data_IF_087215387128
#
_entry.id   IF_087215387128
#
_cell.length_a   1.000
_cell.length_b   1.000
_cell.length_c   1.000
_cell.angle_alpha   90.00
_cell.angle_beta   90.00
_cell.angle_gamma   90.00
#
_symmetry.space_group_name_H-M   'P 1'
#
loop_
_entity.id
_entity.type
_entity.pdbx_description
1 polymer ?
#
# COMPACT_ATOMS: atom_id res chain seq x y z
N UNK A 1 29.64 2.69 -19.38
CA UNK A 1 28.68 1.74 -19.80
C UNK A 1 27.67 2.47 -20.78
N UNK A 2 27.59 2.26 -22.10
CA UNK A 2 26.41 2.88 -23.05
C UNK A 2 25.03 2.52 -23.34
N UNK A 3 23.99 3.72 -22.88
CA UNK A 3 22.47 3.35 -23.41
C UNK A 3 22.07 3.37 -24.95
N UNK A 4 21.72 1.81 -25.19
CA UNK A 4 22.01 1.08 -26.51
C UNK A 4 20.67 1.12 -26.84
N UNK A 5 19.75 1.09 -26.05
CA UNK A 5 18.29 1.25 -26.28
C UNK A 5 17.18 1.37 -25.41
N UNK A 6 16.06 1.65 -25.30
CA UNK A 6 14.56 2.15 -24.45
C UNK A 6 13.54 1.66 -25.36
N UNK A 7 12.84 0.99 -25.04
CA UNK A 7 12.00 0.28 -25.50
C UNK A 7 10.62 0.38 -24.27
N UNK A 8 9.54 0.48 -24.82
CA UNK A 8 8.06 0.27 -24.02
C UNK A 8 7.92 -1.20 -23.80
N UNK A 9 7.80 -1.47 -22.51
CA UNK A 9 7.52 -2.79 -21.92
C UNK A 9 5.95 -3.14 -22.41
N UNK A 10 5.93 -4.49 -22.72
CA UNK A 10 4.84 -4.97 -23.15
C UNK A 10 3.69 -5.05 -22.16
N UNK A 11 3.80 -5.87 -21.02
CA UNK A 11 3.06 -6.32 -19.98
C UNK A 11 2.11 -4.96 -19.46
N UNK A 12 3.34 -3.84 -19.16
CA UNK A 12 3.04 -2.38 -18.51
C UNK A 12 3.73 -1.48 -19.52
N UNK A 13 2.41 -0.54 -19.94
CA UNK A 13 2.95 0.08 -20.97
C UNK A 13 3.40 1.41 -20.63
N UNK A 14 3.75 2.00 -19.29
CA UNK A 14 3.81 3.08 -18.77
C UNK A 14 5.54 2.93 -18.24
N UNK A 15 6.22 1.60 -18.35
CA UNK A 15 7.42 1.36 -18.11
C UNK A 15 8.42 0.88 -19.21
N UNK A 16 9.33 1.63 -19.36
CA UNK A 16 9.95 1.77 -20.10
C UNK A 16 11.21 0.56 -19.95
N UNK A 17 11.69 -0.32 -20.68
CA UNK A 17 13.27 -1.31 -20.69
C UNK A 17 14.54 -0.42 -21.04
N UNK A 18 15.50 -0.56 -20.73
CA UNK A 18 16.39 -0.02 -21.20
C UNK A 18 17.91 -0.40 -20.74
N UNK A 19 18.42 -0.78 -22.31
CA UNK A 19 19.24 -1.70 -22.23
C UNK A 19 20.65 -0.79 -22.45
N UNK A 20 21.67 -1.60 -21.54
CA UNK A 20 23.09 -1.01 -21.67
C UNK A 20 23.80 -2.12 -22.59
N UNK A 21 24.50 -1.49 -23.37
CA UNK A 21 25.78 -2.51 -24.02
C UNK A 21 24.84 -3.70 -25.09
N UNK A 22 23.63 -3.41 -25.18
CA UNK A 22 22.79 -4.42 -26.45
C UNK A 22 21.99 -5.08 -24.76
N UNK A 23 22.23 -5.22 -24.15
CA UNK A 23 21.88 -6.01 -22.49
C UNK A 23 20.53 -5.23 -21.62
N UNK A 24 19.98 -5.90 -21.23
CA UNK A 24 18.58 -5.84 -20.13
C UNK A 24 19.81 -5.02 -19.23
N UNK A 25 19.68 -3.86 -18.34
CA UNK A 25 19.87 -3.32 -17.25
C UNK A 25 18.38 -2.92 -16.18
N UNK A 26 18.11 -2.30 -16.66
CA UNK A 26 17.12 -1.69 -15.52
C UNK A 26 15.45 -1.27 -16.05
N UNK A 27 14.63 -0.67 -15.57
CA UNK A 27 13.78 -0.58 -15.80
C UNK A 27 12.89 1.17 -15.15
N UNK A 28 12.31 2.15 -16.00
CA UNK A 28 11.75 3.00 -15.31
C UNK A 28 10.43 3.37 -15.55
N UNK A 29 9.30 4.17 -14.63
CA UNK A 29 8.12 4.83 -15.09
C UNK A 29 8.52 5.65 -16.07
N UNK A 30 7.35 6.33 -16.72
CA UNK A 30 7.03 7.21 -17.39
C UNK A 30 7.91 8.49 -17.37
N UNK A 31 7.46 8.88 -15.79
CA UNK A 31 7.34 9.64 -14.64
C UNK A 31 9.22 9.68 -14.54
N UNK A 32 9.78 8.63 -14.23
CA UNK A 32 10.88 8.34 -13.86
C UNK A 32 12.19 8.82 -15.38
N UNK A 33 11.65 7.99 -16.33
CA UNK A 33 12.39 7.93 -17.30
C UNK A 33 12.29 9.51 -17.72
N UNK A 34 11.59 10.05 -17.99
CA UNK A 34 11.41 11.61 -17.98
C UNK A 34 12.38 12.66 -17.19
N UNK A 35 12.07 12.66 -16.01
CA UNK A 35 13.04 13.01 -14.88
C UNK A 35 14.30 12.96 -14.59
N UNK A 36 14.52 11.33 -15.31
CA UNK A 36 16.24 11.23 -15.70
C UNK A 36 16.67 11.77 -16.17
N UNK A 37 16.16 12.27 -17.68
CA UNK A 37 16.30 12.57 -18.78
C UNK A 37 17.39 12.11 -19.33
N UNK A 38 17.34 10.56 -19.18
CA UNK A 38 18.37 9.58 -19.99
C UNK A 38 17.71 9.75 -21.65
N UNK A 39 18.73 9.49 -22.38
CA UNK A 39 18.77 9.62 -23.80
C UNK A 39 19.68 8.42 -24.49
N UNK A 40 19.16 7.76 -25.86
CA UNK A 40 20.14 6.56 -26.16
C UNK A 40 21.42 7.01 -26.43
N UNK A 41 22.84 6.01 -26.23
CA UNK A 41 23.58 6.77 -26.79
C UNK A 41 24.73 7.89 -25.70
N UNK A 42 23.86 7.90 -24.08
CA UNK A 42 24.25 8.56 -23.04
C UNK A 42 24.95 7.40 -22.51
N UNK A 43 26.64 8.09 -22.16
CA UNK A 43 27.10 6.76 -21.27
C UNK A 43 26.93 6.61 -19.27
N UNK A 44 26.55 6.36 -18.62
CA UNK A 44 26.93 6.35 -17.54
C UNK A 44 28.27 5.88 -16.87
N UNK A 45 28.24 6.16 -15.56
CA UNK A 45 29.03 5.42 -14.76
C UNK A 45 28.45 3.82 -14.01
N UNK A 46 29.33 3.32 -13.60
CA UNK A 46 29.00 2.55 -12.65
C UNK A 46 28.23 2.87 -11.24
N UNK A 47 29.08 3.87 -10.66
CA UNK A 47 28.00 4.14 -10.13
C UNK A 47 26.74 5.01 -10.50
N UNK A 48 26.20 5.81 -11.00
CA UNK A 48 25.07 6.22 -11.84
C UNK A 48 24.01 5.50 -12.36
N UNK A 49 24.51 4.17 -12.95
CA UNK A 49 24.12 3.02 -12.88
C UNK A 49 23.86 2.08 -12.35
N UNK A 50 24.34 2.41 -10.70
CA UNK A 50 23.91 1.48 -9.52
C UNK A 50 22.70 2.64 -8.86
N UNK A 51 22.84 3.69 -9.07
CA UNK A 51 21.93 4.81 -8.60
C UNK A 51 20.59 4.60 -9.17
N UNK A 52 20.72 4.10 -10.78
CA UNK A 52 19.22 4.36 -11.37
C UNK A 52 18.54 2.93 -11.10
N UNK A 53 19.28 2.20 -10.78
CA UNK A 53 18.69 0.36 -10.69
C UNK A 53 18.14 0.65 -9.11
N UNK A 54 18.82 0.99 -8.37
CA UNK A 54 18.22 1.22 -6.52
C UNK A 54 16.99 2.24 -7.14
N UNK A 55 17.37 3.14 -7.88
CA UNK A 55 15.68 3.99 -7.69
C UNK A 55 14.66 3.27 -8.47
N UNK A 56 14.98 2.68 -9.70
CA UNK A 56 14.14 1.71 -10.19
C UNK A 56 13.13 0.52 -9.42
N UNK A 57 14.03 -0.27 -8.47
CA UNK A 57 13.70 -0.80 -7.62
C UNK A 57 12.39 -0.06 -6.66
N UNK A 58 13.25 0.82 -6.02
CA UNK A 58 12.24 1.65 -5.03
C UNK A 58 10.78 2.16 -5.90
N UNK A 59 11.07 2.48 -6.90
CA UNK A 59 10.19 2.79 -7.18
C UNK A 59 8.86 1.60 -7.94
N UNK A 60 9.36 0.47 -8.18
CA UNK A 60 8.55 -0.50 -8.67
C UNK A 60 8.06 -1.15 -7.34
N UNK A 61 8.36 -1.20 -5.81
CA UNK A 61 8.42 -1.56 -4.89
C UNK A 61 6.75 -0.61 -4.25
N UNK A 62 6.80 1.22 -5.06
CA UNK A 62 6.17 2.11 -4.23
C UNK A 62 4.89 2.24 -5.63
N UNK A 63 5.30 1.44 -6.69
CA UNK A 63 3.63 1.25 -7.07
C UNK A 63 2.92 -0.21 -7.03
N UNK A 64 3.72 -1.24 -6.26
CA UNK A 64 3.18 -2.25 -5.97
C UNK A 64 2.67 -1.90 -4.99
N UNK A 65 2.68 -0.83 -3.68
CA UNK A 65 1.82 -0.15 -2.76
C UNK A 65 0.55 0.10 -3.16
N UNK A 66 1.03 1.01 -4.36
CA UNK A 66 -0.23 1.93 -5.00
C UNK A 66 -1.39 1.08 -5.66
N UNK A 67 -0.63 -0.43 -6.37
CA UNK A 67 -1.78 -1.12 -6.20
C UNK A 67 -2.49 -2.24 -5.25
N UNK A 68 -1.95 -2.36 -4.12
CA UNK A 68 -2.79 -2.53 -3.14
C UNK A 68 -3.84 -1.77 -1.94
N UNK A 69 -3.18 -0.49 -2.10
CA UNK A 69 -4.35 0.37 -1.75
C UNK A 69 -5.81 0.76 -2.98
N UNK A 70 -5.17 1.25 -4.14
CA UNK A 70 -5.90 0.81 -4.81
C UNK A 70 -6.92 -0.18 -4.74
N UNK A 71 -7.03 -1.61 -4.70
CA UNK A 71 -8.09 -2.26 -4.72
C UNK A 71 -8.82 -2.34 -3.64
N UNK A 72 -8.54 -2.24 -2.24
CA UNK A 72 -9.27 -1.33 -0.84
C UNK A 72 -8.45 -0.58 -0.40
N UNK A 73 -9.10 -0.14 0.72
CA UNK A 73 -8.21 0.65 1.69
C UNK A 73 -7.38 -0.20 2.96
N UNK A 74 -6.36 0.40 3.28
CA UNK A 74 -5.35 -0.40 3.78
C UNK A 74 -4.89 0.26 5.15
N UNK A 75 -4.57 -0.28 6.07
CA UNK A 75 -3.49 0.08 7.56
C UNK A 75 -2.31 0.17 6.81
N UNK A 76 -1.25 1.03 7.46
CA UNK A 76 -0.14 1.47 7.57
C UNK A 76 0.71 0.25 8.16
N UNK A 77 -0.09 -0.78 8.71
CA UNK A 77 0.26 -1.94 9.47
C UNK A 77 0.14 -2.95 8.45
N UNK A 78 -0.48 -2.70 7.79
CA UNK A 78 -0.80 -3.67 6.50
C UNK A 78 0.38 -3.90 4.74
N UNK A 79 0.51 -2.41 4.84
CA UNK A 79 1.47 -2.12 3.72
C UNK A 79 3.11 -2.32 4.45
N UNK A 80 2.92 -1.95 5.94
CA UNK A 80 4.77 -2.74 5.87
C UNK A 80 4.83 -3.93 6.37
N UNK A 81 3.87 -5.10 6.78
CA UNK A 81 4.26 -5.62 6.78
C UNK A 81 3.99 -6.77 5.35
N UNK A 82 3.63 -6.48 4.09
CA UNK A 82 3.60 -6.08 2.83
C UNK A 82 5.18 -5.97 2.32
N UNK A 83 5.92 -4.73 2.88
CA UNK A 83 6.98 -4.44 2.26
C UNK A 83 8.12 -5.53 2.87
N UNK A 84 7.88 -5.57 4.24
CA UNK A 84 8.75 -6.65 5.01
C UNK A 84 9.00 -8.14 4.94
N UNK A 85 7.57 -8.48 3.72
CA UNK A 85 7.69 -10.00 3.10
C UNK A 85 8.13 -9.97 1.98
N UNK A 86 8.67 -8.54 1.26
CA UNK A 86 9.40 -8.10 0.50
C UNK A 86 10.61 -8.34 0.08
N UNK A 87 10.87 -8.31 1.68
CA UNK A 87 12.49 -7.99 2.11
C UNK A 87 13.31 -7.30 1.29
N UNK A 88 12.32 -5.73 1.73
CA UNK A 88 12.66 -4.40 1.67
C UNK A 88 13.62 -3.52 2.56
N UNK A 89 14.28 -2.90 2.57
CA UNK A 89 15.50 -2.18 3.30
C UNK A 89 14.49 -1.77 4.11
N UNK A 90 14.86 -1.10 5.49
CA UNK A 90 14.06 -0.43 6.75
C UNK A 90 14.02 0.88 6.03
N UNK A 91 14.97 1.45 5.09
CA UNK A 91 15.10 2.80 5.23
C UNK A 91 14.27 3.34 3.59
N UNK A 92 13.91 2.20 2.85
CA UNK A 92 13.17 2.20 1.97
C UNK A 92 11.91 2.02 2.60
N UNK A 93 11.58 1.25 3.29
CA UNK A 93 10.12 1.07 3.58
C UNK A 93 9.53 2.30 4.36
N UNK A 94 10.48 2.68 5.40
CA UNK A 94 10.13 4.22 6.41
C UNK A 94 9.75 5.58 5.01
N UNK A 95 10.48 4.91 3.83
CA UNK A 95 10.11 6.25 3.03
C UNK A 95 9.23 6.20 1.74
N UNK A 96 8.66 4.63 2.13
CA UNK A 96 7.43 4.40 1.01
C UNK A 96 6.39 4.47 2.21
N UNK A 97 6.19 4.39 3.14
CA UNK A 97 4.98 4.78 4.39
C UNK A 97 4.85 5.82 4.84
N UNK A 98 6.17 6.94 4.79
CA UNK A 98 5.86 8.41 4.72
C UNK A 98 5.46 9.12 3.82
N UNK A 99 5.99 8.65 2.39
CA UNK A 99 5.29 9.38 1.06
C UNK A 99 3.86 8.90 0.74
N UNK A 100 3.61 7.77 1.43
CA UNK A 100 1.80 7.08 0.84
C UNK A 100 1.39 8.09 2.15
N UNK A 101 1.69 8.62 3.31
CA UNK A 101 0.93 8.95 4.16
C UNK A 101 1.28 10.36 4.33
N UNK A 102 2.11 11.29 3.59
CA UNK A 102 2.39 12.56 3.29
C UNK A 102 1.01 12.82 1.76
N UNK A 103 0.85 11.89 1.17
CA UNK A 103 -0.17 11.49 -0.30
C UNK A 103 -1.73 11.72 0.53
N UNK A 104 -1.64 11.44 1.83
CA UNK A 104 -3.46 10.82 2.36
C UNK A 104 -4.03 9.38 1.99
N UNK A 105 -2.66 8.48 1.03
CA UNK A 105 -2.91 7.54 0.69
C UNK A 105 -3.33 6.57 1.67
N UNK A 106 -3.04 6.79 2.96
CA UNK A 106 -2.53 5.67 3.91
C UNK A 106 -2.85 6.39 4.98
N UNK A 107 -4.14 5.95 6.02
CA UNK A 107 -4.39 6.89 6.89
C UNK A 107 -4.88 5.68 8.45
N UNK A 108 -4.28 5.12 9.50
CA UNK A 108 -4.77 4.57 10.23
C UNK A 108 -6.06 4.71 10.80
N UNK A 109 -6.22 5.84 11.23
CA UNK A 109 -7.77 6.36 11.76
C UNK A 109 -8.72 6.60 11.05
N UNK A 110 -8.53 6.95 9.82
CA UNK A 110 -9.70 6.73 8.46
C UNK A 110 -10.08 5.74 8.27
N UNK A 111 -9.15 4.77 7.98
CA UNK A 111 -9.17 2.94 7.78
C UNK A 111 -9.94 2.48 9.16
N UNK A 112 -9.13 2.67 10.54
CA UNK A 112 -10.29 2.04 11.67
C UNK A 112 -11.74 2.84 11.52
N UNK A 113 -11.58 3.79 11.30
CA UNK A 113 -13.70 4.65 11.37
C UNK A 113 -14.25 3.66 10.06
N UNK A 114 -13.52 3.78 9.03
CA UNK A 114 -14.62 3.09 8.19
C UNK A 114 -14.65 2.11 7.93
N UNK A 115 -13.96 0.75 8.41
CA UNK A 115 -13.70 -0.69 8.43
C UNK A 115 -14.69 -0.90 9.61
N UNK A 116 -14.91 -0.39 10.92
CA UNK A 116 -16.46 -0.13 11.72
C UNK A 116 -17.48 -0.09 11.20
N UNK A 117 -17.62 0.79 10.60
CA UNK A 117 -18.84 1.79 9.35
C UNK A 117 -19.08 0.50 8.79
N UNK A 118 -17.98 0.06 7.93
CA UNK A 118 -18.37 -0.88 6.90
C UNK A 118 -18.79 -2.73 7.51
N UNK A 119 -18.32 -2.55 8.95
CA UNK A 119 -18.43 -3.83 9.76
C UNK A 119 -20.03 -4.01 10.18
N UNK A 120 -20.41 -2.63 10.44
CA UNK A 120 -21.54 -2.45 11.16
C UNK A 120 -22.84 -2.37 10.33
N UNK A 121 -22.40 -2.33 8.82
CA UNK A 121 -23.60 -1.94 7.71
C UNK A 121 -23.85 -3.66 7.13
N UNK A 122 -22.72 -4.51 7.35
CA UNK A 122 -22.59 -5.51 6.36
C UNK A 122 -23.11 -6.53 7.21
N UNK A 123 -22.01 -6.85 8.27
CA UNK A 123 -22.75 -8.15 9.21
C UNK A 123 -22.16 -7.48 10.15
N UNK A 124 -22.99 -7.01 11.69
CA UNK A 124 -22.75 -6.46 12.25
C UNK A 124 -21.93 -7.61 13.36
N UNK A 125 -21.22 -6.89 14.54
CA UNK A 125 -20.28 -8.01 15.00
C UNK A 125 -19.84 -7.31 16.51
N UNK A 126 -19.59 -7.93 17.51
CA UNK A 126 -19.38 -7.23 19.02
C UNK A 126 -18.37 -6.19 18.77
N UNK A 127 -18.31 -5.72 19.40
CA UNK A 127 -16.49 -4.66 19.99
C UNK A 127 -15.38 -4.90 20.14
N UNK A 128 -15.91 -5.89 21.10
CA UNK A 128 -14.44 -6.94 20.90
C UNK A 128 -14.15 -7.47 19.68
N UNK A 129 -15.04 -8.34 19.03
CA UNK A 129 -14.60 -8.64 17.83
C UNK A 129 -13.82 -7.28 16.81
N UNK A 130 -14.28 -6.18 17.00
CA UNK A 130 -14.14 -4.89 15.90
C UNK A 130 -12.64 -4.77 16.03
N UNK A 131 -12.13 -4.70 17.56
CA UNK A 131 -10.99 -4.62 18.40
C UNK A 131 -10.16 -5.78 17.72
N UNK A 132 -10.13 -7.19 17.52
CA UNK A 132 -9.48 -8.18 17.38
C UNK A 132 -8.91 -8.01 15.58
N UNK A 133 -10.16 -7.79 15.04
CA UNK A 133 -9.83 -7.41 13.67
C UNK A 133 -8.86 -6.72 13.61
N UNK A 134 -9.08 -5.24 13.93
CA UNK A 134 -8.67 -3.98 13.97
C UNK A 134 -6.78 -4.19 14.24
N UNK A 135 -6.61 -4.96 15.53
CA UNK A 135 -5.26 -5.52 15.67
C UNK A 135 -5.10 -6.52 14.92
N UNK A 136 -5.49 -7.43 13.57
CA UNK A 136 -5.15 -8.34 13.18
C UNK A 136 -4.30 -7.84 12.02
N UNK A 137 -4.94 -6.49 11.91
CA UNK A 137 -4.42 -5.48 10.91
C UNK A 137 -3.59 -4.46 11.28
N UNK A 138 -3.07 -5.04 12.32
CA UNK A 138 -1.70 -3.90 12.50
C UNK A 138 -2.21 -2.42 12.93
N UNK A 139 -3.29 -2.02 13.45
CA UNK A 139 -3.66 -1.22 13.75
C UNK A 139 -3.14 -0.53 15.24
N UNK A 140 -2.73 0.69 15.07
CA UNK A 140 -2.15 1.16 16.81
C UNK A 140 -3.33 1.28 17.17
N UNK A 141 -3.43 0.42 19.05
CA UNK A 141 -4.13 0.58 20.19
C UNK A 141 -4.14 1.86 20.35
N UNK A 142 -4.01 2.78 20.51
CA UNK A 142 -4.41 4.25 20.42
C UNK A 142 -5.83 4.63 19.63
N UNK A 143 -5.36 4.73 18.61
CA UNK A 143 -6.07 4.69 17.25
C UNK A 143 -7.20 3.84 17.56
N UNK A 144 -7.05 2.58 18.22
CA UNK A 144 -8.03 1.65 17.93
C UNK A 144 -9.41 2.26 19.31
N UNK A 145 -8.16 2.09 20.77
CA UNK A 145 -9.20 3.35 21.52
C UNK A 145 -10.03 4.37 21.13
N UNK A 146 -9.54 5.28 20.56
CA UNK A 146 -10.05 6.51 20.30
C UNK A 146 -11.19 6.36 19.36
N UNK A 147 -11.24 5.20 18.38
CA UNK A 147 -12.32 5.72 17.52
C UNK A 147 -13.56 4.55 17.83
N UNK A 148 -13.60 3.57 19.00
CA UNK A 148 -14.07 2.93 19.63
C UNK A 148 -15.13 3.52 21.00
N UNK A 149 -14.19 4.89 21.14
CA UNK A 149 -14.67 5.23 22.67
C UNK A 149 -15.81 5.89 22.62
N UNK A 150 -16.63 6.42 21.92
CA UNK A 150 -17.95 6.76 21.49
C UNK A 150 -19.28 5.39 20.60
N UNK A 151 -19.25 4.34 21.12
CA UNK A 151 -19.91 3.70 20.44
C UNK A 151 -21.14 3.20 21.37
N UNK A 152 -21.25 3.26 22.41
CA UNK A 152 -22.31 2.36 23.79
C UNK A 152 -23.54 2.57 23.08
N UNK A 153 -24.23 3.99 22.15
CA UNK A 153 -25.59 3.80 21.76
C UNK A 153 -25.39 3.07 20.35
N UNK A 154 -24.19 3.06 19.79
CA UNK A 154 -24.57 2.40 18.23
C UNK A 154 -24.59 0.85 18.66
N UNK A 155 -23.42 0.42 19.89
CA UNK A 155 -23.21 -0.79 20.31
C UNK A 155 -25.09 -1.46 20.41
N UNK A 156 -25.43 -1.13 21.28
CA UNK A 156 -26.65 -1.51 21.69
C UNK A 156 -27.67 -1.70 20.63
N UNK A 157 -27.91 -1.13 19.44
CA UNK A 157 -28.40 -0.73 18.32
C UNK A 157 -27.93 -2.50 17.32
N UNK A 158 -26.61 -2.02 17.00
CA UNK A 158 -25.99 -3.28 16.54
C UNK A 158 -26.50 -4.85 17.22
N UNK A 159 -26.48 -4.60 18.59
CA UNK A 159 -26.56 -5.93 19.31
C UNK A 159 -27.61 -6.67 19.09
N UNK A 160 -29.21 -5.44 19.10
CA UNK A 160 -30.25 -5.57 19.41
C UNK A 160 -30.43 -6.46 17.73
N UNK A 161 -30.13 -5.76 16.66
CA UNK A 161 -30.10 -6.40 14.96
C UNK A 161 -29.57 -7.50 15.03
N UNK A 162 -28.16 -8.07 16.04
CA UNK A 162 -27.61 -9.34 16.04
C UNK A 162 -28.60 -10.10 16.75
N UNK A 163 -29.45 -10.10 17.71
CA UNK A 163 -30.33 -10.94 18.23
C UNK A 163 -31.59 -10.88 17.68
N UNK A 164 -32.32 -9.79 16.44
CA UNK A 164 -33.42 -10.09 15.60
C UNK A 164 -33.10 -11.20 14.63
N UNK A 165 -31.97 -10.78 14.20
CA UNK A 165 -31.09 -12.10 12.94
C UNK A 165 -31.57 -13.41 13.06
N UNK A 166 -30.55 -13.89 14.34
CA UNK A 166 -29.85 -14.74 14.81
C UNK A 166 -31.56 -15.46 15.28
N UNK A 167 -32.70 -15.04 16.10
CA UNK A 167 -33.97 -15.53 16.39
C UNK A 167 -35.08 -15.75 15.08
N UNK A 168 -34.85 -14.68 14.04
CA UNK A 168 -35.17 -15.53 12.50
C UNK A 168 -34.43 -16.79 11.71
N UNK A 169 -33.34 -17.20 12.23
CA UNK A 169 -32.70 -18.11 11.67
C UNK A 169 -32.79 -19.94 12.33
N UNK A 170 -33.62 -19.36 13.71
CA UNK A 170 -33.84 -20.53 14.45
C UNK A 170 -35.32 -20.89 14.37
N UNK A 171 -36.28 -20.40 13.50
CA UNK A 171 -37.31 -20.95 12.85
C UNK A 171 -36.94 -20.95 12.00
#
# INVERSE_FOLDING_TARGET
MTITAIKKQVKNPDRYSIFMDARYSFSLSSEALLSSGLIVGQELTAEELKQQKEQSADDKMYNACLNLIARRMRSKGEIELYLKRKKVSPTLLSNILNKLSEKGLIDDKKFASSFINDRNLLKPTSRRKLILELRSKNVPGDIINEVTQDDNQQEKTNLIRIVENKRRQSK
#
